data_IF_803104092928
#
_entry.id   IF_803104092928
#
_cell.length_a   1.000
_cell.length_b   1.000
_cell.length_c   1.000
_cell.angle_alpha   90.00
_cell.angle_beta   90.00
_cell.angle_gamma   90.00
#
_symmetry.space_group_name_H-M   'P 1'
#
loop_
_entity.id
_entity.type
_entity.pdbx_description
1 polymer ?
#
# COMPACT_ATOMS: atom_id res chain seq x y z
N UNK A 1 14.97 -4.34 36.13
CA UNK A 1 14.11 -5.31 35.46
C UNK A 1 12.52 -4.66 36.05
N UNK A 2 12.52 -4.66 37.49
CA UNK A 2 10.97 -4.69 38.04
C UNK A 2 10.39 -3.18 37.71
N UNK A 3 11.16 -1.99 37.75
CA UNK A 3 11.09 -1.00 37.59
C UNK A 3 10.34 -0.49 35.87
N UNK A 4 11.35 -1.19 35.20
CA UNK A 4 10.48 -1.88 33.61
C UNK A 4 9.57 -1.82 33.60
N UNK A 5 9.40 -3.19 34.44
CA UNK A 5 8.15 -3.79 33.85
C UNK A 5 6.53 -2.88 34.41
N UNK A 6 7.07 -2.40 36.01
CA UNK A 6 5.75 -1.19 36.38
C UNK A 6 5.60 0.02 35.37
N UNK A 7 6.43 0.08 34.88
CA UNK A 7 6.52 1.08 33.92
C UNK A 7 5.51 0.87 32.99
N UNK A 8 5.33 -0.43 32.07
CA UNK A 8 4.61 -1.23 31.04
C UNK A 8 3.33 -1.43 31.72
N UNK A 9 3.61 -1.65 32.55
CA UNK A 9 2.25 -2.01 33.43
C UNK A 9 1.40 -0.55 33.41
N UNK A 10 1.95 0.70 34.10
CA UNK A 10 0.74 1.49 33.93
C UNK A 10 0.60 2.37 33.06
N UNK A 11 1.85 2.64 31.82
CA UNK A 11 2.26 3.15 31.07
C UNK A 11 0.88 3.59 30.03
N UNK A 12 -0.37 2.43 30.41
CA UNK A 12 -1.35 2.61 29.24
C UNK A 12 -2.07 3.41 30.75
N UNK A 13 -2.26 3.56 31.41
CA UNK A 13 -3.37 4.57 32.36
C UNK A 13 -2.62 6.31 32.22
N UNK A 14 -1.31 6.25 32.15
CA UNK A 14 -0.21 7.10 32.29
C UNK A 14 -0.69 7.36 30.50
N UNK A 15 -0.29 7.24 30.00
CA UNK A 15 -0.76 7.46 28.49
C UNK A 15 -2.08 7.72 27.94
N UNK A 16 -3.50 7.30 28.58
CA UNK A 16 -4.13 7.48 28.68
C UNK A 16 -4.62 9.05 29.26
N UNK A 17 -4.39 9.32 30.65
CA UNK A 17 -4.05 10.27 31.34
C UNK A 17 -3.48 11.54 31.07
N UNK A 18 -2.91 11.17 30.02
CA UNK A 18 -1.78 12.57 29.38
C UNK A 18 -2.55 13.00 28.08
N UNK A 19 -3.56 11.82 27.62
CA UNK A 19 -3.90 11.99 26.53
C UNK A 19 -4.71 12.61 26.27
N UNK A 20 -5.76 12.46 27.43
CA UNK A 20 -7.02 12.96 27.60
C UNK A 20 -6.76 14.84 28.19
N UNK A 21 -5.63 14.66 28.98
CA UNK A 21 -5.31 16.40 29.75
C UNK A 21 -4.71 17.06 28.27
N UNK A 22 -3.65 16.10 27.26
CA UNK A 22 -3.54 16.71 26.15
C UNK A 22 -4.03 17.34 24.84
N UNK A 23 -5.68 16.90 25.16
CA UNK A 23 -7.15 17.38 24.32
C UNK A 23 -7.77 18.57 25.01
N UNK A 24 -7.71 18.28 26.47
CA UNK A 24 -9.15 19.14 26.96
C UNK A 24 -8.79 19.60 28.49
N UNK A 25 -7.52 20.04 28.84
CA UNK A 25 -6.84 20.54 29.69
C UNK A 25 -6.97 20.30 31.14
N UNK A 26 -7.74 19.10 31.34
CA UNK A 26 -8.45 18.70 32.33
C UNK A 26 -7.67 17.44 32.88
N UNK A 27 -7.57 17.60 34.05
CA UNK A 27 -7.09 15.42 34.85
C UNK A 27 -7.99 14.68 34.38
N UNK A 28 -8.15 13.35 33.78
CA UNK A 28 -9.03 12.68 33.57
C UNK A 28 -10.29 11.99 34.55
N UNK A 29 -11.57 11.59 34.50
CA UNK A 29 -12.30 11.20 35.43
C UNK A 29 -11.83 10.11 36.01
N UNK A 30 -12.34 9.49 37.15
CA UNK A 30 -11.95 8.23 37.54
C UNK A 30 -11.34 7.89 38.79
N UNK A 31 -10.04 9.34 39.01
CA UNK A 31 -8.52 8.83 39.94
C UNK A 31 -9.52 8.61 41.21
N UNK A 32 -10.02 8.19 42.09
CA UNK A 32 -9.79 7.87 43.21
C UNK A 32 -9.20 8.69 44.08
N UNK A 33 -9.95 9.82 45.21
CA UNK A 33 -9.11 10.60 45.81
C UNK A 33 -8.33 9.70 46.96
N UNK A 34 -8.71 8.50 47.26
CA UNK A 34 -7.59 7.50 48.26
C UNK A 34 -6.62 6.47 47.74
N UNK A 35 -6.34 6.81 45.89
CA UNK A 35 -5.88 6.32 45.26
C UNK A 35 -4.05 6.70 45.81
N UNK A 36 -4.03 7.86 46.16
CA UNK A 36 -2.07 8.41 46.21
C UNK A 36 -1.96 7.87 47.86
N UNK A 37 -3.28 8.20 48.70
CA UNK A 37 -2.91 7.86 50.41
C UNK A 37 -2.52 5.92 50.37
N UNK A 38 -3.44 5.36 49.10
CA UNK A 38 -3.38 3.59 49.45
C UNK A 38 -1.84 3.28 48.99
N UNK A 39 -1.33 3.96 47.54
CA UNK A 39 -0.05 3.66 47.37
C UNK A 39 1.55 3.91 47.85
N UNK A 40 0.83 5.46 49.28
CA UNK A 40 1.85 5.69 50.09
C UNK A 40 1.74 4.46 51.11
N UNK A 41 0.33 4.29 50.93
CA UNK A 41 0.53 3.13 52.88
C UNK A 41 0.82 2.02 51.79
N UNK A 42 0.71 1.64 50.76
CA UNK A 42 1.97 -0.12 50.39
C UNK A 42 3.07 0.35 50.35
N UNK A 43 3.43 1.26 49.92
CA UNK A 43 4.75 1.37 49.70
C UNK A 43 5.64 1.88 51.19
N UNK A 44 4.91 2.10 51.89
CA UNK A 44 5.37 2.30 53.59
C UNK A 44 5.68 0.73 54.24
N UNK A 45 4.71 -0.22 53.56
CA UNK A 45 4.51 -1.44 54.11
C UNK A 45 6.23 -2.26 53.38
N UNK A 46 6.34 -1.96 51.95
CA UNK A 46 7.15 -2.01 51.36
C UNK A 46 8.61 -1.83 52.34
N UNK A 47 8.51 -0.90 52.84
CA UNK A 47 10.21 -0.33 53.26
C UNK A 47 9.97 -0.81 54.66
N UNK A 48 8.86 -0.99 55.13
CA UNK A 48 8.81 -1.84 57.02
C UNK A 48 9.55 -2.86 56.75
N UNK A 49 8.59 -4.01 55.59
CA UNK A 49 9.22 -5.36 54.91
C UNK A 49 10.40 -5.35 54.80
N UNK A 50 10.78 -4.33 54.03
CA UNK A 50 12.98 -4.22 53.52
C UNK A 50 13.44 -4.61 54.93
N UNK A 51 13.32 -3.37 55.65
CA UNK A 51 13.52 -3.31 57.34
C UNK A 51 13.63 -4.69 57.95
N UNK A 52 12.42 -4.89 57.88
CA UNK A 52 12.52 -6.13 58.98
C UNK A 52 13.27 -7.52 58.19
N UNK A 53 13.62 -7.56 56.45
CA UNK A 53 13.72 -8.74 55.88
C UNK A 53 15.51 -8.69 56.13
N UNK A 54 15.75 -7.53 55.59
CA UNK A 54 17.10 -7.07 55.23
C UNK A 54 17.07 -7.02 53.50
N UNK A 55 15.83 -7.61 52.47
CA UNK A 55 15.74 -7.78 51.48
C UNK A 55 15.67 -6.43 50.38
N UNK A 56 16.51 -6.07 49.76
CA UNK A 56 16.95 -4.91 48.78
C UNK A 56 15.46 -4.73 47.86
N UNK A 57 15.43 -6.31 47.49
CA UNK A 57 14.11 -5.57 46.81
C UNK A 57 12.52 -5.30 47.32
N UNK A 58 12.36 -5.33 48.44
CA UNK A 58 11.24 -4.67 48.90
C UNK A 58 11.82 -2.88 48.95
N UNK A 59 12.88 -2.70 49.36
CA UNK A 59 13.49 -1.07 49.68
C UNK A 59 13.08 -0.98 48.26
N UNK A 60 13.40 -1.32 47.01
CA UNK A 60 13.52 -0.86 45.31
C UNK A 60 11.76 -0.76 45.42
N UNK A 61 11.02 -1.61 45.37
CA UNK A 61 9.43 -1.40 45.47
C UNK A 61 8.94 0.04 46.33
N UNK A 62 9.48 0.04 47.94
CA UNK A 62 8.73 1.19 48.35
C UNK A 62 9.36 2.73 47.93
N UNK A 63 10.81 2.49 46.85
CA UNK A 63 11.43 3.94 46.62
C UNK A 63 10.08 4.10 45.06
N UNK A 64 9.72 3.20 44.30
CA UNK A 64 9.36 3.04 43.14
C UNK A 64 7.65 3.59 43.62
N UNK A 65 7.13 2.99 44.02
CA UNK A 65 5.84 3.26 44.77
C UNK A 65 5.88 4.93 45.34
N UNK A 66 6.65 5.17 46.80
CA UNK A 66 6.86 6.88 46.72
C UNK A 66 7.01 7.84 45.24
N UNK A 67 7.79 7.43 44.19
CA UNK A 67 7.90 8.06 42.88
C UNK A 67 6.97 8.13 42.46
N UNK A 68 6.02 7.20 42.12
CA UNK A 68 4.79 6.95 41.42
C UNK A 68 3.77 7.95 42.15
N UNK A 69 3.66 7.70 42.83
CA UNK A 69 2.55 8.48 44.02
C UNK A 69 3.05 9.61 43.91
N UNK A 70 4.00 10.41 44.13
CA UNK A 70 4.36 11.36 43.75
C UNK A 70 3.92 12.40 42.60
N UNK A 71 4.27 11.51 41.55
CA UNK A 71 4.14 11.69 40.05
C UNK A 71 2.60 11.81 39.74
N UNK A 72 1.63 11.02 40.36
CA UNK A 72 0.19 10.65 40.64
C UNK A 72 -0.34 12.55 41.14
N UNK A 73 0.11 12.45 42.57
CA UNK A 73 -0.03 13.82 43.39
C UNK A 73 0.37 14.79 42.66
N UNK A 74 1.41 15.03 41.50
CA UNK A 74 1.82 16.36 40.53
C UNK A 74 1.08 16.28 39.82
N UNK A 75 0.45 15.43 38.93
CA UNK A 75 -0.53 15.42 38.13
C UNK A 75 -1.43 16.33 38.62
N UNK A 76 -2.11 15.62 39.75
CA UNK A 76 -3.64 15.91 40.13
C UNK A 76 -3.25 17.49 40.41
N UNK A 77 -2.28 18.20 41.35
CA UNK A 77 -1.91 19.02 41.99
C UNK A 77 -1.27 20.38 41.74
N UNK A 78 -0.18 19.86 40.73
CA UNK A 78 0.79 20.87 39.91
C UNK A 78 1.17 20.14 38.42
N UNK A 79 0.12 20.17 37.45
CA UNK A 79 0.40 19.87 36.11
C UNK A 79 1.44 20.04 35.40
N UNK A 80 1.42 21.46 35.66
CA UNK A 80 2.23 22.07 34.08
C UNK A 80 3.82 22.07 34.63
N UNK A 81 3.96 22.04 35.92
CA UNK A 81 5.48 21.68 36.97
C UNK A 81 5.85 20.62 36.73
N UNK A 82 5.00 19.48 36.90
CA UNK A 82 5.29 17.82 36.52
C UNK A 82 5.17 17.83 35.54
N UNK A 83 4.68 18.28 34.08
CA UNK A 83 5.05 17.86 32.97
C UNK A 83 5.90 18.65 32.42
N UNK A 84 6.69 19.70 32.86
CA UNK A 84 7.76 20.38 32.10
C UNK A 84 9.41 19.19 32.30
N UNK A 85 8.57 18.72 33.77
CA UNK A 85 9.95 17.82 34.30
C UNK A 85 10.09 16.25 33.76
N UNK A 86 8.80 15.56 33.76
CA UNK A 86 8.59 14.41 33.59
C UNK A 86 8.50 14.14 31.48
N UNK A 87 7.97 14.88 31.02
CA UNK A 87 8.11 15.65 29.54
C UNK A 87 9.40 14.81 28.52
N UNK A 88 10.55 15.72 29.18
CA UNK A 88 11.58 15.24 28.42
C UNK A 88 12.45 14.55 28.83
N UNK A 89 12.34 13.64 30.32
CA UNK A 89 12.31 12.39 30.66
C UNK A 89 11.66 11.03 29.68
N UNK A 90 10.87 11.11 29.60
CA UNK A 90 9.94 10.61 28.67
C UNK A 90 10.04 9.95 27.72
N UNK A 91 10.37 11.46 26.95
CA UNK A 91 11.12 11.46 25.52
C UNK A 91 12.69 10.61 25.34
N UNK A 92 13.27 10.89 26.63
CA UNK A 92 14.37 10.47 26.48
C UNK A 92 14.31 8.67 26.78
N UNK A 93 13.67 8.39 27.85
CA UNK A 93 13.01 6.56 27.93
C UNK A 93 12.25 6.01 26.60
N UNK A 94 12.12 6.71 25.88
CA UNK A 94 11.16 6.30 24.31
C UNK A 94 12.27 6.00 23.67
N UNK A 95 13.41 7.21 23.12
CA UNK A 95 14.23 6.82 22.60
C UNK A 95 15.09 5.82 22.85
N UNK A 96 15.66 5.99 23.84
CA UNK A 96 16.61 4.62 24.84
C UNK A 96 15.60 3.42 24.17
N UNK A 97 14.31 2.79 24.53
CA UNK A 97 13.61 1.92 24.48
C UNK A 97 13.22 1.64 23.03
N UNK A 98 13.32 2.51 22.07
CA UNK A 98 13.60 3.00 20.32
C UNK A 98 14.70 1.89 20.05
N UNK A 99 16.11 1.83 20.60
CA UNK A 99 16.89 1.53 20.51
C UNK A 99 16.75 -0.31 20.74
N UNK A 100 16.36 -0.59 21.68
CA UNK A 100 15.51 -2.25 22.13
C UNK A 100 15.12 -3.01 21.37
N UNK A 101 13.83 -2.24 20.56
CA UNK A 101 12.49 -2.84 20.21
C UNK A 101 13.71 -3.13 18.62
N UNK A 102 12.62 -4.86 18.44
CA UNK A 102 13.49 -5.42 17.33
C UNK A 102 12.75 -4.81 16.16
N UNK A 103 13.45 -4.65 15.81
CA UNK A 103 13.03 -3.53 14.32
C UNK A 103 12.12 -4.64 13.34
N UNK A 104 11.17 -4.65 13.36
CA UNK A 104 10.06 -5.09 13.04
C UNK A 104 10.46 -5.69 11.40
N UNK A 105 10.23 -6.78 10.97
CA UNK A 105 10.73 -7.51 9.68
C UNK A 105 10.72 -5.80 8.64
N UNK A 106 9.59 -5.09 8.59
CA UNK A 106 8.97 -4.10 7.90
C UNK A 106 10.38 -3.07 8.35
N UNK A 107 10.21 -2.43 9.60
CA UNK A 107 11.20 -1.30 9.44
C UNK A 107 12.88 -1.57 9.10
N UNK A 108 13.24 -2.98 9.39
CA UNK A 108 14.24 -3.58 9.19
C UNK A 108 14.55 -3.38 7.20
N UNK A 109 13.41 -3.58 6.83
CA UNK A 109 13.64 -3.62 4.93
C UNK A 109 13.30 -2.27 4.33
N UNK A 110 12.63 -1.80 5.46
CA UNK A 110 13.20 0.12 5.31
C UNK A 110 14.51 0.89 5.69
N UNK A 111 15.23 0.31 6.37
CA UNK A 111 16.22 0.75 6.77
C UNK A 111 17.22 1.22 5.52
N UNK A 112 17.47 2.47 5.63
CA UNK A 112 18.16 3.12 4.46
C UNK A 112 17.44 3.46 3.22
N UNK A 113 16.14 3.13 3.20
CA UNK A 113 15.40 3.62 1.81
C UNK A 113 15.00 5.04 1.96
N UNK A 114 15.16 6.11 0.96
CA UNK A 114 14.81 7.04 0.54
C UNK A 114 13.54 7.73 -0.10
N UNK A 115 12.59 7.24 0.04
CA UNK A 115 11.43 7.41 -0.02
C UNK A 115 10.44 8.45 -1.40
N UNK A 116 11.22 9.31 -0.66
CA UNK A 116 10.88 10.79 -0.92
C UNK A 116 11.00 11.29 -2.71
N UNK A 117 11.92 10.72 -3.33
CA UNK A 117 12.23 10.65 -4.58
C UNK A 117 10.90 10.17 -5.20
N UNK A 118 10.57 9.10 -4.83
CA UNK A 118 9.08 8.73 -5.40
C UNK A 118 7.94 9.48 -5.47
N UNK A 119 7.65 10.31 -5.02
CA UNK A 119 6.54 10.87 -5.10
C UNK A 119 6.23 11.49 -6.32
N UNK A 120 5.18 11.53 -7.08
CA UNK A 120 4.77 12.38 -8.29
C UNK A 120 4.85 13.50 -7.93
N UNK A 121 5.20 14.41 -8.66
CA UNK A 121 5.40 15.97 -8.71
C UNK A 121 4.05 16.45 -8.48
N UNK A 122 3.15 16.60 -9.11
CA UNK A 122 1.29 16.77 -9.19
C UNK A 122 0.62 15.96 -10.03
N UNK A 123 0.30 15.00 -9.35
CA UNK A 123 -0.54 13.97 -9.22
C UNK A 123 -2.02 14.20 -9.64
N UNK A 124 -2.73 15.29 -9.42
CA UNK A 124 -4.02 15.89 -9.87
C UNK A 124 -3.65 16.68 -11.39
N UNK A 125 -2.74 17.58 -11.18
CA UNK A 125 -2.38 18.12 -12.62
C UNK A 125 -2.07 16.93 -13.55
N UNK A 126 -1.08 15.92 -13.18
CA UNK A 126 -1.29 14.77 -14.51
C UNK A 126 -2.43 14.58 -14.70
N UNK A 127 -3.53 13.93 -14.08
CA UNK A 127 -4.73 13.27 -13.85
C UNK A 127 -5.80 14.15 -15.38
N UNK A 128 -5.31 15.57 -14.82
CA UNK A 128 -6.18 16.64 -15.40
C UNK A 128 -5.58 16.51 -16.88
N UNK A 129 -4.35 16.64 -16.84
CA UNK A 129 -3.37 16.97 -18.10
C UNK A 129 -4.06 15.87 -19.30
N UNK A 130 -3.96 14.91 -18.98
CA UNK A 130 -4.05 13.60 -19.56
C UNK A 130 -5.77 13.52 -20.07
N UNK A 131 -6.81 14.05 -19.30
CA UNK A 131 -7.95 14.04 -19.21
C UNK A 131 -8.18 15.16 -20.38
N UNK A 132 -7.15 16.13 -20.52
CA UNK A 132 -7.57 17.06 -21.40
C UNK A 132 -7.33 17.04 -22.46
N UNK A 133 -5.65 15.82 -22.58
CA UNK A 133 -5.43 15.51 -24.21
C UNK A 133 -6.86 14.65 -24.76
N UNK A 134 -6.37 13.54 -23.64
CA UNK A 134 -8.33 12.74 -24.41
C UNK A 134 -9.35 13.07 -24.75
N UNK A 135 -9.51 14.52 -24.55
CA UNK A 135 -11.03 15.31 -24.84
C UNK A 135 -10.59 15.81 -26.16
N UNK A 136 -9.55 16.13 -26.56
CA UNK A 136 -9.02 16.53 -27.91
C UNK A 136 -8.69 16.07 -28.97
N UNK A 137 -8.36 14.72 -28.48
CA UNK A 137 -8.65 13.18 -29.77
C UNK A 137 -10.19 13.79 -30.43
N UNK A 138 -10.19 13.19 -32.05
CA UNK A 138 -11.00 13.32 -32.79
C UNK A 138 -11.54 12.44 -33.25
N UNK A 139 -12.37 12.41 -34.09
CA UNK A 139 -12.80 11.04 -34.56
C UNK A 139 -12.93 9.50 -33.65
N UNK A 140 -12.90 8.64 -34.59
CA UNK A 140 -12.51 7.21 -34.12
C UNK A 140 -11.27 7.25 -33.19
N UNK A 141 -11.09 7.70 -31.88
CA UNK A 141 -9.71 7.61 -31.75
C UNK A 141 -9.27 6.10 -30.60
N UNK A 142 -8.40 6.31 -29.87
CA UNK A 142 -7.89 5.03 -29.20
C UNK A 142 -7.07 6.03 -27.67
N UNK A 143 -7.45 5.35 -26.44
CA UNK A 143 -6.27 5.39 -25.56
C UNK A 143 -5.72 4.31 -24.75
N UNK A 144 -4.23 3.99 -25.31
CA UNK A 144 -3.72 2.86 -24.94
C UNK A 144 -3.44 3.12 -23.52
N UNK A 145 -4.08 2.76 -22.78
CA UNK A 145 -3.52 2.89 -21.41
C UNK A 145 -2.91 1.60 -20.64
N UNK A 146 -1.89 1.61 -20.09
CA UNK A 146 -1.11 0.65 -19.70
C UNK A 146 -0.10 1.33 -18.14
N UNK A 147 -0.48 0.05 -17.33
CA UNK A 147 0.21 0.11 -16.12
C UNK A 147 0.74 -1.28 -15.97
N UNK A 148 1.69 -1.28 -14.70
CA UNK A 148 1.95 -2.64 -13.97
C UNK A 148 1.04 -2.46 -12.59
N UNK A 149 0.51 -3.41 -12.24
CA UNK A 149 -0.39 -3.67 -11.33
C UNK A 149 0.05 -3.12 -10.17
N UNK A 150 -1.46 -2.83 -9.62
CA UNK A 150 -1.49 -1.36 -8.38
C UNK A 150 -0.75 0.27 -8.65
N UNK A 151 -0.54 0.27 -10.08
CA UNK A 151 -0.16 1.47 -10.41
C UNK A 151 -1.23 2.68 -10.02
N UNK A 152 -2.39 2.58 -10.31
CA UNK A 152 -3.45 3.61 -10.56
C UNK A 152 -4.31 3.33 -11.70
N UNK A 153 -3.97 2.59 -12.48
CA UNK A 153 -5.07 2.22 -13.94
C UNK A 153 -6.18 2.48 -14.03
N UNK A 154 -7.38 1.94 -13.08
CA UNK A 154 -8.10 1.85 -12.62
C UNK A 154 -8.77 3.18 -12.15
N UNK A 155 -7.78 4.17 -11.32
CA UNK A 155 -8.41 5.24 -10.75
C UNK A 155 -8.27 6.47 -11.99
N UNK A 156 -7.18 6.21 -13.55
CA UNK A 156 -7.31 6.90 -14.03
C UNK A 156 -8.54 6.84 -15.09
N UNK A 157 -8.34 5.45 -15.43
CA UNK A 157 -9.76 5.14 -16.36
C UNK A 157 -11.14 5.58 -16.07
N UNK A 158 -11.12 5.25 -14.59
CA UNK A 158 -12.60 6.25 -13.87
C UNK A 158 -12.95 7.66 -14.27
N UNK A 159 -11.76 8.64 -14.04
CA UNK A 159 -11.56 9.86 -14.18
C UNK A 159 -12.15 10.09 -15.60
N UNK A 160 -11.34 8.87 -16.56
CA UNK A 160 -11.44 8.98 -17.85
C UNK A 160 -13.10 9.16 -18.52
N UNK A 161 -13.69 8.20 -18.04
CA UNK A 161 -15.01 7.73 -18.26
C UNK A 161 -15.91 9.18 -17.85
N UNK A 162 -15.87 9.31 -16.60
CA UNK A 162 -16.27 10.55 -15.88
C UNK A 162 -16.08 11.88 -16.96
N UNK A 163 -14.92 11.72 -17.90
CA UNK A 163 -14.85 12.94 -18.48
C UNK A 163 -15.02 13.09 -19.61
N UNK A 164 -15.73 11.73 -20.45
CA UNK A 164 -15.84 11.89 -21.59
C UNK A 164 -17.01 10.82 -21.84
N UNK A 165 -17.79 11.18 -20.86
CA UNK A 165 -18.86 10.41 -20.68
C UNK A 165 -20.09 9.71 -21.76
N UNK A 166 -20.47 8.93 -22.42
CA UNK A 166 -21.04 8.54 -23.62
C UNK A 166 -19.84 8.06 -24.31
N UNK A 167 -19.14 8.69 -24.73
CA UNK A 167 -17.78 8.78 -25.89
C UNK A 167 -17.06 7.35 -25.71
N UNK A 168 -16.85 7.26 -24.56
CA UNK A 168 -16.35 6.35 -24.08
C UNK A 168 -16.10 5.17 -24.07
N UNK A 169 -15.83 3.59 -24.66
CA UNK A 169 -16.37 2.43 -24.98
C UNK A 169 -14.36 1.84 -24.26
N UNK A 170 -14.32 1.07 -23.43
CA UNK A 170 -13.91 0.10 -22.74
C UNK A 170 -13.30 -1.42 -23.91
N UNK A 171 -12.21 -1.45 -24.13
CA UNK A 171 -11.55 -3.07 -24.39
C UNK A 171 -10.50 -3.51 -23.37
N UNK A 172 -10.85 -4.20 -22.70
CA UNK A 172 -9.87 -5.34 -21.93
C UNK A 172 -8.95 -6.06 -22.34
N UNK A 173 -8.27 -6.25 -22.56
CA UNK A 173 -7.44 -7.10 -23.43
C UNK A 173 -7.18 -8.17 -22.43
N UNK A 174 -7.83 -8.27 -21.42
CA UNK A 174 -8.22 -10.06 -20.39
C UNK A 174 -9.25 -10.73 -21.14
N UNK A 175 -9.65 -9.89 -21.73
CA UNK A 175 -10.68 -11.10 -22.76
C UNK A 175 -9.97 -11.31 -24.38
N UNK A 176 -8.81 -11.36 -24.16
CA UNK A 176 -8.13 -12.04 -25.23
C UNK A 176 -6.75 -12.70 -24.85
N UNK A 177 -7.08 -13.21 -23.64
CA UNK A 177 -6.26 -14.21 -23.17
C UNK A 177 -6.59 -15.75 -23.89
N UNK A 178 -4.82 -16.45 -24.47
CA UNK A 178 -5.76 -18.22 -24.57
C UNK A 178 -5.96 -18.44 -23.17
N UNK A 179 -6.11 -19.88 -23.83
CA UNK A 179 -6.41 -21.41 -23.01
C UNK A 179 -5.44 -20.97 -22.15
N UNK A 180 -5.39 -21.53 -20.51
CA UNK A 180 -5.13 -21.46 -19.64
C UNK A 180 -3.63 -22.84 -19.93
N UNK A 181 -4.05 -23.78 -20.82
CA UNK A 181 -3.07 -25.00 -21.07
C UNK A 181 -2.07 -24.64 -22.00
N UNK A 182 -2.32 -23.48 -22.51
CA UNK A 182 -1.67 -23.03 -23.80
C UNK A 182 -1.10 -21.23 -23.74
N UNK A 183 -1.34 -21.08 -22.35
CA UNK A 183 -0.26 -19.98 -21.62
C UNK A 183 1.11 -20.62 -21.21
N UNK A 184 1.89 -19.61 -21.52
CA UNK A 184 3.17 -19.69 -21.10
C UNK A 184 3.27 -20.10 -19.47
N UNK A 185 4.41 -21.12 -19.20
CA UNK A 185 3.94 -21.35 -17.98
C UNK A 185 5.46 -20.34 -17.14
N UNK A 186 5.48 -20.37 -15.76
CA UNK A 186 6.29 -20.09 -15.27
C UNK A 186 7.42 -21.13 -14.40
N UNK A 187 8.45 -20.68 -13.71
CA UNK A 187 9.31 -21.24 -13.34
C UNK A 187 8.68 -22.72 -12.37
N UNK A 188 7.72 -22.52 -11.82
CA UNK A 188 6.26 -23.67 -10.94
C UNK A 188 5.80 -24.33 -11.76
N UNK A 189 5.58 -24.10 -12.94
CA UNK A 189 5.21 -25.01 -14.03
C UNK A 189 3.73 -24.20 -14.34
N UNK A 190 3.67 -22.75 -13.42
CA UNK A 190 2.05 -22.37 -13.65
C UNK A 190 2.08 -21.50 -14.37
N UNK A 191 0.49 -21.50 -15.34
CA UNK A 191 0.40 -20.47 -16.35
C UNK A 191 1.20 -18.88 -16.16
N UNK A 192 1.54 -18.33 -16.61
CA UNK A 192 2.00 -17.00 -16.63
C UNK A 192 1.38 -16.08 -17.44
N UNK A 193 0.22 -14.99 -17.18
CA UNK A 193 -0.43 -14.03 -17.99
C UNK A 193 -0.02 -12.57 -18.11
N UNK A 194 1.48 -12.77 -17.68
CA UNK A 194 2.48 -11.47 -16.93
C UNK A 194 3.29 -11.54 -18.34
N UNK A 195 2.98 -12.08 -19.33
CA UNK A 195 3.71 -11.92 -20.36
C UNK A 195 3.08 -12.06 -21.86
N UNK A 196 3.02 -11.28 -22.79
CA UNK A 196 2.68 -11.06 -24.11
C UNK A 196 1.91 -12.31 -24.80
N UNK A 197 2.86 -13.03 -24.98
CA UNK A 197 2.22 -14.66 -25.34
C UNK A 197 1.08 -14.99 -24.82
N UNK A 198 1.28 -14.55 -23.45
CA UNK A 198 -0.25 -15.49 -23.06
C UNK A 198 -1.79 -14.31 -23.61
N UNK A 199 -1.60 -13.61 -24.21
CA UNK A 199 -2.38 -12.78 -25.08
C UNK A 199 -2.39 -13.09 -26.35
N UNK A 200 -3.75 -12.79 -26.84
CA UNK A 200 -3.79 -13.39 -28.61
C UNK A 200 -3.54 -11.67 -29.26
N UNK A 201 -2.78 -11.34 -28.99
CA UNK A 201 -2.20 -9.94 -29.41
C UNK A 201 -2.96 -9.78 -30.98
N UNK A 202 -2.90 -10.67 -31.91
CA UNK A 202 -3.01 -10.32 -33.33
C UNK A 202 -4.84 -10.32 -33.60
N UNK A 203 -5.11 -11.18 -32.53
CA UNK A 203 -6.99 -10.84 -32.61
C UNK A 203 -6.93 -9.53 -31.85
N UNK A 204 -6.43 -9.34 -31.06
CA UNK A 204 -7.02 -7.93 -30.26
C UNK A 204 -6.48 -6.54 -31.54
N UNK A 205 -5.38 -6.47 -31.76
CA UNK A 205 -5.27 -5.94 -33.02
C UNK A 205 -5.85 -5.79 -34.40
N UNK A 206 -6.18 -6.73 -34.63
CA UNK A 206 -7.57 -6.99 -36.02
C UNK A 206 -8.82 -6.43 -35.46
N UNK A 207 -9.72 -6.70 -34.25
CA UNK A 207 -10.37 -5.75 -33.42
C UNK A 207 -10.52 -4.54 -32.92
N UNK A 208 -9.41 -3.54 -32.74
CA UNK A 208 -8.77 -2.51 -32.39
C UNK A 208 -9.29 -1.57 -33.81
N UNK A 209 -8.39 -2.32 -34.59
CA UNK A 209 -8.34 -1.81 -36.14
C UNK A 209 -10.11 -2.07 -37.38
N UNK A 210 -10.74 -2.86 -36.53
CA UNK A 210 -12.21 -3.05 -36.96
C UNK A 210 -13.13 -1.82 -36.29
N UNK A 211 -12.61 -2.16 -34.69
CA UNK A 211 -13.25 -0.90 -34.06
C UNK A 211 -13.29 0.86 -34.62
N UNK A 212 -11.82 0.91 -35.13
CA UNK A 212 -11.67 2.27 -35.41
C UNK A 212 -11.91 2.49 -36.98
N UNK A 213 -12.37 1.38 -37.38
CA UNK A 213 -12.68 1.78 -38.88
C UNK A 213 -14.15 1.76 -38.77
N UNK A 214 -14.82 1.83 -37.81
CA UNK A 214 -16.46 1.69 -37.54
C UNK A 214 -16.91 0.53 -37.38
N UNK A 215 -16.46 -0.86 -37.69
CA UNK A 215 -16.80 -1.79 -38.47
C UNK A 215 -17.66 -2.06 -36.33
N UNK A 216 -18.48 -3.00 -36.16
CA UNK A 216 -19.07 -3.99 -35.29
C UNK A 216 -18.84 -5.54 -35.14
N UNK A 217 -17.75 -5.09 -34.35
CA UNK A 217 -17.42 -6.89 -33.92
C UNK A 217 -17.83 -7.29 -32.47
N UNK A 218 -17.61 -8.69 -32.56
CA UNK A 218 -17.83 -9.59 -31.62
C UNK A 218 -17.09 -9.97 -30.24
N UNK A 219 -17.15 -9.64 -29.60
CA UNK A 219 -16.09 -9.43 -28.51
C UNK A 219 -15.65 -11.15 -28.08
N UNK A 220 -14.22 -10.96 -27.96
CA UNK A 220 -14.06 -12.90 -26.61
C UNK A 220 -14.35 -12.22 -25.52
N UNK A 221 -14.35 -13.48 -25.06
CA UNK A 221 -14.28 -13.34 -23.78
C UNK A 221 -13.54 -15.10 -22.81
N UNK A 222 -12.71 -14.48 -21.19
CA UNK A 222 -12.03 -15.50 -21.44
C UNK A 222 -12.44 -15.23 -19.53
N UNK A 223 -12.68 -17.02 -19.41
CA UNK A 223 -13.10 -17.46 -18.04
C UNK A 223 -12.36 -17.76 -17.05
N UNK A 224 -11.65 -16.62 -16.26
CA UNK A 224 -10.72 -17.12 -15.28
C UNK A 224 -11.07 -18.26 -14.30
N UNK A 225 -12.08 -18.56 -14.39
CA UNK A 225 -12.68 -19.82 -13.58
C UNK A 225 -12.21 -21.26 -14.06
N UNK A 226 -12.28 -21.27 -15.34
CA UNK A 226 -12.08 -22.62 -16.17
C UNK A 226 -10.53 -22.32 -16.58
N UNK A 227 -10.44 -21.05 -16.80
CA UNK A 227 -8.83 -21.02 -17.78
C UNK A 227 -9.43 -21.04 -19.68
N UNK A 228 -10.42 -20.80 -20.09
CA UNK A 228 -10.95 -21.06 -21.27
C UNK A 228 -11.07 -19.51 -21.96
N UNK A 229 -10.75 -19.47 -22.63
CA UNK A 229 -11.17 -18.30 -23.70
C UNK A 229 -12.09 -18.77 -25.03
N UNK A 230 -13.26 -18.14 -25.07
CA UNK A 230 -14.39 -17.86 -26.23
C UNK A 230 -14.03 -16.85 -26.94
N UNK A 231 -14.16 -17.37 -28.52
CA UNK A 231 -13.75 -16.37 -29.24
C UNK A 231 -14.93 -15.66 -29.48
N UNK A 232 -16.07 -15.65 -29.52
CA UNK A 232 -17.76 -15.23 -30.02
C UNK A 232 -18.08 -15.50 -28.60
N UNK A 233 -18.49 -14.66 -28.00
CA UNK A 233 -18.96 -14.42 -26.38
C UNK A 233 -20.83 -14.06 -26.50
N UNK A 234 -21.25 -13.36 -28.03
CA UNK A 234 -22.30 -12.92 -27.88
C UNK A 234 -22.60 -11.71 -27.45
N UNK A 235 -21.18 -10.69 -26.86
CA UNK A 235 -20.92 -9.19 -26.59
C UNK A 235 -21.12 -8.87 -28.31
N UNK A 236 -21.57 -7.63 -28.55
CA UNK A 236 -21.11 -6.81 -30.01
C UNK A 236 -20.56 -5.70 -29.49
N UNK A 237 -19.49 -4.72 -29.67
CA UNK A 237 -19.28 -3.53 -29.49
C UNK A 237 -18.87 -2.88 -31.22
N UNK A 238 -19.31 -1.60 -31.11
CA UNK A 238 -18.85 -0.75 -32.59
C UNK A 238 -18.57 0.43 -31.58
N UNK A 239 -17.83 1.32 -32.73
CA UNK A 239 -17.66 2.68 -32.09
C UNK A 239 -18.71 3.90 -33.10
N UNK A 240 -19.16 5.05 -32.40
CA UNK A 240 -19.43 5.96 -33.11
C UNK A 240 -18.71 7.14 -33.38
N UNK A 241 -18.81 7.92 -34.47
CA UNK A 241 -18.00 8.71 -35.37
C UNK A 241 -16.99 9.09 -33.93
N UNK A 242 -17.53 9.24 -33.14
CA UNK A 242 -16.96 10.87 -31.79
C UNK A 242 -16.15 9.95 -30.60
N UNK A 243 -16.21 8.79 -30.84
CA UNK A 243 -15.91 7.75 -30.02
C UNK A 243 -14.36 7.19 -29.27
N UNK A 244 -14.13 7.24 -28.08
CA UNK A 244 -12.59 7.41 -27.84
C UNK A 244 -12.27 5.40 -27.30
N UNK A 245 -11.74 4.87 -27.88
CA UNK A 245 -11.90 3.24 -27.30
C UNK A 245 -10.55 3.30 -26.51
N UNK A 246 -10.90 3.13 -24.96
CA UNK A 246 -9.94 3.29 -24.05
C UNK A 246 -8.92 1.52 -24.46
N UNK A 247 -8.20 1.20 -24.70
CA UNK A 247 -7.85 -0.40 -24.56
C UNK A 247 -6.31 -0.25 -23.44
N UNK A 248 -7.30 -1.48 -22.85
CA UNK A 248 -6.91 -1.30 -20.78
C UNK A 248 -5.78 -2.81 -20.49
N UNK A 249 -4.99 -2.72 -20.00
CA UNK A 249 -3.83 -3.75 -19.96
C UNK A 249 -2.43 -3.11 -19.89
N UNK A 250 -1.60 -4.72 -19.04
CA UNK A 250 -0.46 -4.58 -18.47
C UNK A 250 0.40 -4.40 -20.20
N UNK A 251 -0.06 -4.41 -21.57
CA UNK A 251 0.60 -4.45 -22.64
C UNK A 251 -0.40 -3.59 -23.58
N UNK A 252 -1.01 -2.67 -22.81
CA UNK A 252 -1.98 -1.67 -23.99
C UNK A 252 -1.10 -1.34 -25.11
N UNK A 253 0.06 -0.52 -25.11
CA UNK A 253 0.61 -0.13 -26.06
C UNK A 253 1.91 -1.12 -27.21
N UNK A 254 1.54 -2.07 -26.85
CA UNK A 254 2.05 -3.27 -27.55
C UNK A 254 2.66 -2.59 -29.24
N UNK A 255 3.73 -3.04 -29.71
CA UNK A 255 3.77 -2.25 -30.68
C UNK A 255 2.25 -2.86 -31.96
N UNK A 256 2.51 -4.15 -31.95
CA UNK A 256 1.36 -4.50 -32.56
C UNK A 256 -0.42 -4.25 -32.65
N UNK A 257 -0.45 -3.58 -31.11
CA UNK A 257 -1.56 -2.66 -31.05
C UNK A 257 -1.56 -1.69 -31.06
N UNK A 258 -0.41 -0.94 -31.31
CA UNK A 258 -0.31 0.47 -31.94
C UNK A 258 -0.62 0.55 -33.21
N UNK A 259 0.05 -0.43 -34.02
CA UNK A 259 -0.09 -0.32 -35.21
C UNK A 259 -1.23 -0.74 -35.78
N UNK A 260 -2.17 -0.78 -34.61
CA UNK A 260 -3.67 -1.30 -35.72
C UNK A 260 -4.15 0.05 -35.37
N UNK A 261 -3.69 0.86 -34.84
CA UNK A 261 -4.34 2.07 -34.76
C UNK A 261 -3.68 3.47 -35.33
N UNK A 262 -2.88 2.92 -36.47
CA UNK A 262 -2.29 3.68 -37.32
C UNK A 262 -3.04 4.26 -38.38
N UNK A 263 -3.50 5.44 -38.05
CA UNK A 263 -4.10 6.97 -38.96
C UNK A 263 -5.41 6.99 -37.92
N UNK A 264 -5.80 6.30 -36.95
CA UNK A 264 -6.10 7.30 -36.02
C UNK A 264 -6.02 8.52 -35.48
N UNK A 265 -6.18 9.15 -34.33
CA UNK A 265 -6.13 9.89 -33.44
C UNK A 265 -5.63 9.08 -32.00
N UNK A 266 -4.67 9.09 -31.10
CA UNK A 266 -4.18 8.27 -30.76
C UNK A 266 -3.70 8.76 -29.64
N UNK A 267 -3.67 8.63 -28.32
CA UNK A 267 -2.89 8.13 -26.71
C UNK A 267 -2.26 7.98 -25.79
N UNK A 268 -1.06 7.58 -25.81
CA UNK A 268 -0.65 6.39 -25.36
C UNK A 268 0.23 6.89 -23.60
N UNK A 269 -0.94 6.14 -22.55
CA UNK A 269 -0.36 6.81 -21.29
C UNK A 269 0.26 5.73 -20.27
N UNK A 270 1.19 5.49 -20.01
CA UNK A 270 1.78 5.02 -19.23
C UNK A 270 1.74 5.40 -17.40
N UNK A 271 1.10 4.86 -16.71
CA UNK A 271 0.82 4.53 -15.20
C UNK A 271 1.98 4.08 -14.61
N UNK A 272 3.09 4.59 -13.79
CA UNK A 272 3.90 4.36 -13.27
C UNK A 272 3.17 4.15 -11.84
N UNK A 273 4.03 3.54 -10.56
CA UNK A 273 4.65 3.56 -9.34
C UNK A 273 5.21 2.28 -8.66
N UNK A 274 6.51 3.24 -7.63
CA UNK A 274 7.32 2.44 -6.96
C UNK A 274 6.77 0.85 -6.99
N UNK A 275 7.24 0.10 -6.89
CA UNK A 275 7.13 -1.48 -6.72
C UNK A 275 6.64 -1.68 -5.43
N UNK A 276 7.41 -1.14 -4.44
CA UNK A 276 7.26 -0.72 -2.71
C UNK A 276 5.63 -0.68 -1.95
N UNK A 277 5.13 0.62 -3.36
CA UNK A 277 3.59 1.08 -3.32
C UNK A 277 2.90 0.55 -3.98
N UNK A 278 3.23 -0.01 -4.87
CA UNK A 278 2.22 -1.07 -5.29
C UNK A 278 1.99 -2.63 -4.59
N UNK A 279 2.89 -2.92 -4.14
CA UNK A 279 2.98 -4.10 -3.10
C UNK A 279 2.11 -4.02 -1.79
N UNK A 280 1.92 -2.41 -0.99
CA UNK A 280 1.40 -2.37 0.18
C UNK A 280 -0.26 -2.47 -0.72
N UNK A 281 -0.76 -1.58 -1.91
CA UNK A 281 -1.67 -1.24 -2.49
C UNK A 281 -2.27 -2.92 -2.45
N UNK A 282 -1.43 -3.67 -3.44
CA UNK A 282 -2.14 -5.11 -4.08
C UNK A 282 -2.44 -5.91 -2.33
N UNK A 283 -1.54 -5.79 -1.55
CA UNK A 283 -2.38 -6.27 -0.81
C UNK A 283 -3.12 -6.25 0.05
N UNK A 284 -3.41 -4.75 0.30
CA UNK A 284 -4.74 -3.91 0.70
C UNK A 284 -6.07 -4.21 0.25
N UNK A 285 -5.70 -4.54 -1.55
CA UNK A 285 -6.78 -4.60 -2.10
C UNK A 285 -7.19 -5.93 -2.00
N UNK A 286 -6.22 -7.00 -2.15
CA UNK A 286 -6.41 -8.37 -2.20
C UNK A 286 -7.63 -9.16 -0.95
N UNK A 287 -6.87 -8.17 0.12
CA UNK A 287 -7.25 -8.72 1.43
C UNK A 287 -9.18 -8.26 1.74
N UNK A 288 -8.96 -7.02 0.89
CA UNK A 288 -10.40 -6.64 1.57
C UNK A 288 -11.19 -6.81 0.42
N UNK A 289 -11.06 -6.96 -0.52
CA UNK A 289 -11.81 -7.50 -1.96
C UNK A 289 -12.12 -8.85 -2.31
N UNK A 290 -11.09 -9.29 -1.82
CA UNK A 290 -11.03 -11.44 -2.19
C UNK A 290 -10.68 -12.52 -1.45
N UNK A 291 -10.10 -11.29 0.23
CA UNK A 291 -10.03 -12.33 1.19
C UNK A 291 -9.12 -13.19 0.78
N UNK A 292 -8.37 -12.65 0.03
CA UNK A 292 -7.01 -13.36 -0.15
C UNK A 292 -6.01 -13.53 1.02
N UNK A 293 -5.18 -14.08 1.52
CA UNK A 293 -4.04 -14.38 2.47
C UNK A 293 -2.88 -13.69 1.89
N UNK A 294 -2.58 -13.10 3.03
CA UNK A 294 -0.92 -12.00 2.67
C UNK A 294 -0.07 -13.18 1.97
N UNK A 295 -0.14 -14.45 2.82
CA UNK A 295 1.37 -15.09 2.07
C UNK A 295 1.09 -15.46 0.69
N UNK A 296 -0.34 -16.11 0.33
CA UNK A 296 -0.37 -16.08 -1.07
C UNK A 296 -0.50 -15.12 -1.89
N UNK A 297 -0.38 -14.37 -1.67
CA UNK A 297 -0.36 -12.80 -2.40
C UNK A 297 1.07 -12.37 -2.58
N UNK A 298 1.95 -12.89 -1.68
CA UNK A 298 3.35 -12.94 -2.11
C UNK A 298 4.23 -13.54 -2.79
N UNK A 299 3.60 -14.93 -2.52
CA UNK A 299 4.24 -16.09 -3.57
C UNK A 299 4.72 -15.61 -4.86
N UNK A 300 3.77 -15.25 -5.33
CA UNK A 300 3.74 -14.25 -6.58
C UNK A 300 4.43 -12.97 -7.12
N UNK A 301 4.88 -12.27 -6.02
CA UNK A 301 5.50 -11.04 -6.62
C UNK A 301 6.34 -10.90 -7.09
N UNK A 302 7.84 -11.62 -6.49
CA UNK A 302 8.96 -12.17 -7.24
C UNK A 302 8.61 -11.61 -8.92
N UNK A 303 8.35 -12.84 -9.43
CA UNK A 303 7.74 -13.16 -10.38
C UNK A 303 7.01 -11.80 -11.68
N UNK A 304 6.29 -10.84 -10.64
CA UNK A 304 5.43 -9.76 -11.40
C UNK A 304 6.36 -8.32 -11.37
N UNK A 305 7.64 -8.52 -10.06
CA UNK A 305 8.73 -7.50 -10.99
C UNK A 305 9.43 -7.91 -12.27
N UNK A 306 10.13 -9.46 -12.18
CA UNK A 306 10.92 -10.14 -13.51
C UNK A 306 9.82 -9.38 -15.07
N UNK A 307 8.85 -9.68 -14.47
CA UNK A 307 8.07 -9.99 -15.86
C UNK A 307 7.96 -8.64 -16.25
N UNK A 308 7.74 -7.50 -15.25
CA UNK A 308 7.42 -5.75 -15.23
C UNK A 308 8.13 -5.67 -16.23
N UNK A 309 9.87 -6.05 -15.45
CA UNK A 309 11.17 -5.38 -15.88
C UNK A 309 11.09 -5.92 -17.61
N UNK A 310 10.76 -7.24 -17.91
CA UNK A 310 11.32 -7.67 -19.33
C UNK A 310 9.88 -7.30 -20.11
N UNK A 311 8.75 -6.98 -19.95
CA UNK A 311 7.74 -7.42 -20.78
C UNK A 311 7.02 -5.96 -20.82
N UNK A 312 6.80 -4.78 -19.82
CA UNK A 312 5.90 -3.84 -19.12
C UNK A 312 7.01 -2.76 -19.23
N UNK A 313 8.18 -2.56 -18.55
CA UNK A 313 8.63 -1.49 -18.04
C UNK A 313 9.35 -0.72 -20.03
N UNK A 314 9.21 -1.76 -20.70
CA UNK A 314 9.92 -1.27 -22.04
C UNK A 314 9.11 -0.50 -22.43
N UNK A 315 7.64 -0.91 -22.21
CA UNK A 315 6.78 0.08 -23.17
C UNK A 315 6.75 1.45 -22.74
N UNK A 316 7.08 1.89 -21.36
CA UNK A 316 7.33 3.25 -20.86
C UNK A 316 8.01 4.41 -21.56
N UNK A 317 8.84 3.87 -22.99
CA UNK A 317 9.56 4.19 -23.17
C UNK A 317 8.90 5.11 -24.57
N UNK A 318 8.05 4.80 -25.13
CA UNK A 318 7.08 5.10 -26.62
C UNK A 318 5.61 6.14 -25.49
N UNK A 319 5.84 5.87 -25.02
CA UNK A 319 4.16 6.52 -24.33
C UNK A 319 4.50 7.81 -24.80
N UNK A 320 3.03 9.10 -24.71
CA UNK A 320 2.99 10.35 -24.76
C UNK A 320 2.72 10.91 -23.40
N UNK A 321 2.60 10.24 -22.03
CA UNK A 321 2.60 10.62 -21.55
C UNK A 321 2.91 9.64 -19.80
N UNK A 322 3.56 10.05 -18.98
CA UNK A 322 4.05 8.83 -17.75
C UNK A 322 3.54 9.64 -16.67
N UNK A 323 2.01 8.90 -15.81
CA UNK A 323 1.95 9.39 -14.59
C UNK A 323 2.18 8.40 -13.40
N UNK A 324 2.63 9.50 -12.49
CA UNK A 324 2.63 9.08 -10.84
C UNK A 324 1.85 9.70 -9.95
N UNK A 325 0.80 8.95 -9.68
CA UNK A 325 -0.35 8.96 -8.63
C UNK A 325 0.35 9.07 -7.43
N UNK A 326 1.73 8.68 -6.80
CA UNK A 326 1.92 8.30 -5.31
C UNK A 326 2.01 9.89 -4.87
N UNK A 327 1.24 9.88 -3.77
CA UNK A 327 1.47 11.60 -2.82
C UNK A 327 2.40 11.23 -1.61
N UNK A 328 3.36 12.40 -1.32
CA UNK A 328 4.39 12.52 -0.18
C UNK A 328 3.78 11.96 0.95
N UNK A 329 2.94 12.37 1.42
CA UNK A 329 1.96 11.41 2.52
C UNK A 329 1.80 10.06 2.52
N UNK A 330 1.28 9.32 1.18
CA UNK A 330 1.44 7.62 1.11
C UNK A 330 2.85 7.26 1.43
N UNK A 331 3.84 8.17 0.65
CA UNK A 331 5.12 7.46 0.77
C UNK A 331 5.34 7.44 2.60
N UNK A 332 4.72 8.66 3.15
CA UNK A 332 5.69 8.89 4.68
C UNK A 332 4.63 7.81 5.44
N UNK A 333 3.91 7.43 5.25
CA UNK A 333 2.77 6.70 5.89
C UNK A 333 3.27 5.07 5.27
N UNK A 334 4.06 4.58 4.29
CA UNK A 334 3.87 3.39 4.01
C UNK A 334 4.55 2.35 4.94
N UNK A 335 6.00 2.15 5.55
CA UNK A 335 6.07 1.80 6.57
C UNK A 335 4.55 1.29 7.13
N UNK A 336 3.92 2.04 8.03
CA UNK A 336 3.11 1.70 8.82
C UNK A 336 2.05 1.21 8.24
N UNK A 337 1.67 1.57 7.27
CA UNK A 337 0.67 0.22 6.41
C UNK A 337 0.88 -1.16 6.08
N UNK A 338 2.32 -1.26 5.78
CA UNK A 338 3.10 -2.78 5.93
C UNK A 338 2.98 -3.58 7.26
N UNK A 339 3.42 -2.37 8.43
CA UNK A 339 2.74 -3.36 10.21
C UNK A 339 1.42 -3.22 10.38
N UNK A 340 0.37 -2.46 9.79
CA UNK A 340 -0.93 -2.63 10.05
C UNK A 340 -1.29 -4.25 9.18
N UNK A 341 -0.79 -4.27 7.57
CA UNK A 341 -1.12 -5.52 7.09
C UNK A 341 -0.66 -6.93 8.02
N UNK A 342 0.63 -6.96 8.77
CA UNK A 342 1.12 -7.62 9.81
C UNK A 342 0.63 -7.87 10.86
N UNK A 343 -0.48 -7.05 11.46
CA UNK A 343 -1.04 -6.59 12.43
C UNK A 343 -2.05 -7.86 13.25
N UNK A 344 -2.09 -8.53 12.05
CA UNK A 344 -3.07 -9.88 12.53
C UNK A 344 -2.70 -11.39 11.98
N UNK A 345 -1.14 -10.67 11.02
CA UNK A 345 -0.45 -12.29 10.32
C UNK A 345 0.28 -12.98 11.64
N UNK A 346 0.23 -13.66 12.25
CA UNK A 346 0.86 -14.73 13.26
C UNK A 346 1.78 -15.43 12.40
N UNK A 347 1.94 -15.92 11.41
CA UNK A 347 3.00 -16.86 10.68
C UNK A 347 4.26 -15.94 10.39
N UNK A 348 5.31 -16.56 11.59
CA UNK A 348 6.69 -16.11 11.32
C UNK A 348 7.07 -16.28 9.42
N UNK A 349 7.08 -17.07 8.94
CA UNK A 349 7.00 -17.50 7.85
C UNK A 349 6.86 -16.29 6.46
N UNK A 350 5.36 -16.10 6.88
CA UNK A 350 4.59 -14.79 6.44
C UNK A 350 5.20 -13.36 6.10
N UNK A 351 5.59 -13.44 8.03
CA UNK A 351 6.10 -11.84 7.85
C UNK A 351 7.73 -11.90 7.45
N UNK A 352 8.29 -12.76 7.43
CA UNK A 352 10.08 -12.91 6.86
C UNK A 352 9.28 -12.62 5.02
N UNK A 353 8.98 -13.88 4.86
CA UNK A 353 8.25 -13.11 2.81
C UNK A 353 8.08 -11.80 2.45
N UNK A 354 6.97 -11.06 3.62
CA UNK A 354 7.06 -9.54 3.20
C UNK A 354 7.98 -8.67 3.33
N UNK A 355 9.04 -9.02 4.20
CA UNK A 355 10.21 -8.04 4.45
C UNK A 355 11.09 -8.36 3.14
N UNK A 356 11.26 -9.46 3.13
CA UNK A 356 12.22 -9.86 1.64
C UNK A 356 11.37 -9.22 0.38
N UNK A 357 9.77 -9.53 0.34
CA UNK A 357 9.52 -9.19 -0.69
C UNK A 357 9.38 -7.21 -0.89
N UNK A 358 9.35 -6.52 0.43
CA UNK A 358 9.50 -5.18 0.46
C UNK A 358 10.86 -4.49 -0.26
N UNK A 359 11.91 -5.33 0.03
CA UNK A 359 13.53 -5.38 0.27
C UNK A 359 13.44 -5.58 -1.33
N UNK A 360 12.81 -6.61 -2.29
CA UNK A 360 12.96 -7.22 -3.69
C UNK A 360 12.34 -5.93 -4.71
N UNK A 361 10.92 -5.09 -3.89
CA UNK A 361 10.13 -4.01 -4.31
C UNK A 361 11.35 -2.96 -4.67
N UNK A 362 11.67 -2.76 -3.24
CA UNK A 362 13.04 -1.36 -3.60
C UNK A 362 14.12 -1.72 -4.28
N UNK A 363 14.44 -2.96 -4.07
CA UNK A 363 15.43 -2.99 -4.91
C UNK A 363 15.39 -2.55 -6.98
N UNK A 364 13.84 -3.16 -7.34
CA UNK A 364 13.31 -2.77 -8.56
C UNK A 364 13.20 -1.21 -8.61
N UNK A 365 13.07 -0.61 -8.01
CA UNK A 365 12.83 0.78 -7.95
C UNK A 365 13.95 1.50 -7.90
N UNK A 366 14.98 0.39 -7.60
CA UNK A 366 16.61 1.55 -7.56
C UNK A 366 16.88 2.04 -6.74
N UNK A 367 16.39 1.55 -5.18
CA UNK A 367 16.85 2.39 -4.02
C UNK A 367 17.75 1.28 -2.86
N UNK A 368 17.92 0.22 -3.53
CA UNK A 368 19.46 -0.66 -3.06
C UNK A 368 20.52 -0.71 -3.52
N UNK A 369 20.87 0.08 -3.06
CA UNK A 369 22.90 -0.08 -2.99
C UNK A 369 23.25 -1.64 -2.83
#
# INVERSE_FOLDING_TARGET
>A
AAMGLLWVLNAPQIRHNYSVWAKEGRVADGIAPLYPALVAGGSLLHLFTALATGDIHWAINAVIGIVTAGIVLGQIYAPKQTNAVLGPLIRLIERALALFKPRSAVAAAFAGASLAAFAGTDPAGQISGVVERAKALKGRSVVFLEAPTAAGKSTLAKSLEGALTGRLRALELDRYYGDASQAPLDKDGRPDFDRPEAVRLEAAARDIRALLAGERIELPSYDMKTGRSVPNSGEFMQLDADDVLIVDSIFASHPLLKAAAEGSDMLDVYMDAPAVVRLARRLARDKTVRGKPVGDNLKGWRRILENEAAFIKPLRGGADAVINLVTPEELANLPAAYEKLLAEETDPAVRALLGEMIRASLQADGVAR
#
